data_IF_304333374455
#
_entry.id   IF_304333374455
#
_cell.length_a   1.000
_cell.length_b   1.000
_cell.length_c   1.000
_cell.angle_alpha   90.00
_cell.angle_beta   90.00
_cell.angle_gamma   90.00
#
_symmetry.space_group_name_H-M   'P 1'
#
loop_
_entity.id
_entity.type
_entity.pdbx_description
1 polymer ?
#
# COMPACT_ATOMS: atom_id res chain seq x y z
N UNK A 1 19.68 -8.27 -5.22
CA UNK A 1 18.31 -6.83 -5.07
C UNK A 1 17.96 -6.65 -3.63
N UNK A 2 17.79 -5.55 -3.27
CA UNK A 2 18.03 -5.12 -1.69
C UNK A 2 16.20 -4.30 -1.31
N UNK A 3 15.43 -4.93 -0.31
CA UNK A 3 13.99 -4.52 -0.35
C UNK A 3 13.91 -4.48 1.15
N UNK A 4 12.97 -2.94 1.36
CA UNK A 4 12.70 -2.53 2.17
C UNK A 4 11.14 -1.94 2.46
N UNK A 5 10.89 -2.87 3.90
CA UNK A 5 9.98 -3.11 4.24
C UNK A 5 9.28 -1.76 4.99
N UNK A 6 8.24 -0.81 5.00
CA UNK A 6 7.94 0.28 5.60
C UNK A 6 6.51 -0.15 6.42
N UNK A 7 6.27 0.35 7.01
CA UNK A 7 5.38 0.51 8.43
C UNK A 7 5.37 1.76 9.33
N UNK A 8 4.21 2.16 10.43
CA UNK A 8 4.40 3.31 10.90
C UNK A 8 5.24 3.05 12.25
N UNK A 9 5.00 2.34 12.86
CA UNK A 9 6.19 2.06 13.98
C UNK A 9 7.64 0.92 14.14
N UNK A 10 7.14 0.39 13.10
CA UNK A 10 8.82 -1.03 12.87
C UNK A 10 8.73 -2.04 13.92
N UNK A 11 7.34 -2.61 14.13
CA UNK A 11 7.12 -3.33 15.54
C UNK A 11 6.31 -4.26 15.29
N UNK A 12 5.54 -4.35 14.21
CA UNK A 12 4.24 -5.39 13.39
C UNK A 12 4.67 -5.60 12.24
N UNK A 13 3.83 -5.40 11.37
CA UNK A 13 4.07 -5.54 9.59
C UNK A 13 5.01 -5.87 9.34
N UNK A 14 5.92 -4.71 9.16
CA UNK A 14 7.39 -4.39 8.40
C UNK A 14 8.10 -5.75 8.65
N UNK A 15 8.49 -5.82 10.50
CA UNK A 15 9.60 -6.78 11.06
C UNK A 15 8.73 -8.25 10.44
N UNK A 16 7.63 -8.09 10.34
CA UNK A 16 7.10 -9.32 9.96
C UNK A 16 7.13 -10.13 8.88
N UNK A 17 7.07 -8.94 7.75
CA UNK A 17 7.30 -8.98 6.36
C UNK A 17 9.02 -9.32 6.06
N UNK A 18 9.74 -8.53 6.72
CA UNK A 18 11.40 -8.91 6.75
C UNK A 18 11.98 -10.20 7.04
N UNK A 19 11.37 -10.85 7.78
CA UNK A 19 11.46 -12.44 8.47
C UNK A 19 10.91 -13.31 8.01
N UNK A 20 9.85 -13.46 7.12
CA UNK A 20 9.17 -14.24 6.30
C UNK A 20 10.00 -13.92 4.89
N UNK A 21 10.41 -12.67 4.57
CA UNK A 21 11.61 -13.05 3.33
C UNK A 21 12.15 -13.50 3.44
N UNK A 22 13.09 -12.80 4.42
CA UNK A 22 14.19 -13.30 5.22
C UNK A 22 14.66 -14.94 5.40
N UNK A 23 13.58 -15.69 5.54
CA UNK A 23 13.34 -17.32 6.02
C UNK A 23 13.07 -17.66 4.77
N UNK A 24 12.38 -17.08 3.88
CA UNK A 24 12.18 -18.02 2.69
C UNK A 24 12.69 -17.89 1.11
N UNK A 25 13.85 -16.82 1.38
CA UNK A 25 14.24 -16.31 0.57
C UNK A 25 15.64 -15.38 1.09
N UNK A 26 17.00 -16.19 1.42
CA UNK A 26 17.90 -15.74 2.22
C UNK A 26 19.01 -14.72 1.19
N UNK A 27 18.65 -15.11 0.03
CA UNK A 27 19.63 -14.45 -1.33
C UNK A 27 19.30 -13.13 -0.94
N UNK A 28 18.24 -12.56 -1.03
CA UNK A 28 18.10 -11.10 -0.58
C UNK A 28 18.20 -10.26 0.42
N UNK A 29 18.87 -9.22 0.10
CA UNK A 29 19.13 -8.00 1.45
C UNK A 29 17.53 -7.36 1.31
N UNK A 30 17.41 -7.66 2.48
CA UNK A 30 16.04 -7.19 3.18
C UNK A 30 16.16 -6.36 4.71
N UNK A 31 15.77 -5.37 4.96
CA UNK A 31 15.59 -4.54 6.04
C UNK A 31 13.95 -4.26 6.15
N UNK A 32 13.64 -3.69 7.43
CA UNK A 32 12.83 -2.98 7.59
C UNK A 32 12.98 -1.43 8.68
N UNK A 33 11.79 -0.70 8.21
CA UNK A 33 11.96 0.55 8.75
C UNK A 33 10.38 1.18 9.44
N UNK A 34 10.25 2.74 9.75
CA UNK A 34 9.01 2.77 10.05
C UNK A 34 9.43 4.25 9.88
N UNK A 35 7.89 5.01 9.70
CA UNK A 35 7.88 6.96 9.30
C UNK A 35 7.83 7.28 10.35
N UNK A 36 7.27 6.68 11.71
CA UNK A 36 7.38 7.03 12.65
C UNK A 36 8.22 6.06 13.87
N UNK A 37 9.17 5.12 13.55
CA UNK A 37 9.71 4.26 14.25
C UNK A 37 11.01 4.98 15.47
N UNK A 38 11.23 4.99 16.58
CA UNK A 38 11.99 5.26 17.33
C UNK A 38 13.07 4.02 16.86
N UNK A 39 14.11 4.07 17.32
CA UNK A 39 15.60 3.23 17.44
C UNK A 39 15.37 2.45 18.58
N UNK A 40 16.18 0.91 18.23
CA UNK A 40 15.89 -0.17 19.10
C UNK A 40 14.74 -0.37 19.93
N UNK A 41 13.86 -0.24 19.73
CA UNK A 41 12.22 -1.12 20.21
C UNK A 41 12.61 -2.42 19.23
N UNK A 42 12.24 -3.23 20.40
CA UNK A 42 11.92 -4.76 20.36
C UNK A 42 10.40 -4.87 19.38
N UNK A 43 10.17 -6.03 18.48
CA UNK A 43 9.31 -6.09 17.78
C UNK A 43 8.58 -6.53 19.24
N UNK A 44 6.84 -6.12 18.61
CA UNK A 44 5.56 -6.51 19.53
C UNK A 44 5.53 -8.08 19.83
N UNK A 45 5.49 -8.09 21.20
CA UNK A 45 5.29 -9.56 21.81
C UNK A 45 4.44 -10.23 21.16
N UNK A 46 3.52 -10.07 20.41
CA UNK A 46 2.48 -11.05 19.45
C UNK A 46 2.85 -11.07 18.12
N UNK A 47 3.94 -10.14 17.78
CA UNK A 47 4.64 -10.30 16.24
C UNK A 47 5.84 -11.59 16.68
N UNK A 48 6.99 -11.52 17.36
CA UNK A 48 7.15 -12.59 18.23
C UNK A 48 7.12 -13.91 18.18
N UNK A 49 5.08 -14.05 18.85
CA UNK A 49 4.58 -15.09 19.11
C UNK A 49 4.65 -15.81 17.80
N UNK A 50 3.59 -15.29 16.56
CA UNK A 50 3.35 -15.71 15.43
C UNK A 50 4.42 -15.92 14.70
N UNK A 51 5.62 -15.31 14.57
CA UNK A 51 6.35 -15.92 14.11
C UNK A 51 7.05 -17.07 14.47
N UNK A 52 7.39 -17.48 15.98
CA UNK A 52 7.97 -18.56 16.38
C UNK A 52 6.87 -19.47 16.07
N UNK A 53 5.28 -19.53 16.42
CA UNK A 53 4.65 -20.40 15.63
C UNK A 53 4.83 -20.87 14.44
N UNK A 54 5.71 -20.12 13.73
CA UNK A 54 6.37 -20.87 11.93
C UNK A 54 7.93 -20.96 11.86
N UNK A 55 7.97 -21.33 13.37
CA UNK A 55 9.43 -21.49 13.65
C UNK A 55 10.45 -20.49 12.83
N UNK A 56 9.90 -19.36 12.94
CA UNK A 56 11.06 -17.98 12.70
C UNK A 56 11.05 -17.60 14.28
N UNK A 57 12.79 -17.14 14.31
CA UNK A 57 12.89 -16.81 15.42
C UNK A 57 13.59 -15.14 14.93
N UNK A 58 13.48 -13.86 15.98
CA UNK A 58 13.77 -12.67 15.14
C UNK A 58 14.15 -12.18 16.26
N UNK A 59 15.58 -11.46 15.96
CA UNK A 59 16.31 -10.48 16.56
C UNK A 59 15.76 -9.09 16.11
N UNK A 60 15.23 -8.29 16.31
CA UNK A 60 14.52 -7.43 15.16
C UNK A 60 14.70 -6.15 16.91
N UNK A 61 15.31 -4.78 15.80
CA UNK A 61 15.59 -3.77 16.48
C UNK A 61 14.69 -2.42 15.44
N UNK A 62 13.84 -1.75 16.41
CA UNK A 62 13.08 -0.92 15.33
C UNK A 62 14.46 0.08 14.97
N UNK A 63 13.94 0.66 13.96
CA UNK A 63 14.59 1.63 13.07
C UNK A 63 13.46 2.70 12.28
N UNK A 64 14.14 4.13 12.32
CA UNK A 64 13.22 5.08 11.54
C UNK A 64 13.42 4.92 10.28
N UNK A 65 12.94 5.44 8.98
CA UNK A 65 13.14 5.38 7.68
C UNK A 65 14.45 6.36 7.08
N UNK A 66 15.46 6.58 6.86
CA UNK A 66 16.08 7.45 6.79
C UNK A 66 16.86 7.11 5.15
N UNK A 67 17.63 8.31 4.51
CA UNK A 67 17.89 8.34 3.25
C UNK A 67 18.38 8.09 3.23
N UNK A 68 19.51 7.53 3.92
CA UNK A 68 21.14 6.31 3.49
C UNK A 68 19.81 4.79 3.24
N UNK A 69 18.71 4.45 4.02
CA UNK A 69 17.75 3.37 4.13
C UNK A 69 17.71 3.51 3.03
N UNK A 70 16.89 4.59 2.21
CA UNK A 70 16.18 4.44 1.24
C UNK A 70 17.09 4.22 -0.13
N UNK A 71 18.50 5.16 -0.07
CA UNK A 71 19.46 4.96 -1.07
C UNK A 71 19.92 2.81 -0.94
N UNK A 72 20.32 2.59 0.06
CA UNK A 72 20.14 1.73 0.34
C UNK A 72 19.37 0.36 -0.93
N UNK A 73 18.09 0.51 -0.64
CA UNK A 73 16.84 -0.11 -1.23
C UNK A 73 16.97 -0.05 -2.60
N UNK A 74 16.53 -1.07 -4.05
CA UNK A 74 16.18 -1.05 -5.00
C UNK A 74 14.78 -0.96 -5.18
N UNK A 75 13.52 -1.52 -4.20
CA UNK A 75 12.65 -1.14 -4.02
C UNK A 75 12.09 -0.95 -2.08
N UNK A 76 10.88 -0.14 -2.13
CA UNK A 76 10.69 0.84 -1.12
C UNK A 76 8.97 -0.23 -1.03
N UNK A 77 8.62 -1.20 -0.44
CA UNK A 77 7.41 -2.02 0.09
C UNK A 77 6.59 -1.53 1.40
N UNK A 78 5.62 -0.92 0.93
CA UNK A 78 4.81 -0.21 2.47
C UNK A 78 3.65 -1.19 2.90
N UNK A 79 3.51 -0.53 3.94
CA UNK A 79 2.52 -1.94 3.94
C UNK A 79 0.95 -0.97 3.59
N UNK A 80 0.81 0.02 3.73
CA UNK A 80 -0.23 0.67 3.48
C UNK A 80 -0.44 1.76 2.57
N UNK A 81 -1.23 2.33 1.65
CA UNK A 81 -1.35 3.45 0.84
C UNK A 81 -0.73 4.63 1.72
N UNK A 82 -1.16 4.89 2.97
CA UNK A 82 -0.77 5.67 4.02
C UNK A 82 0.25 6.28 3.71
N UNK A 83 1.32 4.95 4.56
CA UNK A 83 2.73 4.76 4.01
C UNK A 83 3.67 5.51 3.64
N UNK A 84 3.04 4.84 2.08
CA UNK A 84 3.85 5.18 0.64
C UNK A 84 3.61 6.96 0.19
N UNK A 85 2.44 7.20 0.81
CA UNK A 85 1.82 8.77 0.72
C UNK A 85 3.01 9.47 1.98
N UNK A 86 3.02 9.44 3.03
CA UNK A 86 4.06 9.47 3.81
C UNK A 86 5.25 9.83 3.45
N UNK A 87 6.16 8.96 3.15
CA UNK A 87 7.12 8.65 2.13
C UNK A 87 7.01 9.79 1.05
N UNK A 88 6.36 9.23 -0.27
CA UNK A 88 6.51 10.79 -1.07
C UNK A 88 6.84 12.09 -0.18
N UNK A 89 6.02 12.02 0.20
CA UNK A 89 5.85 13.97 1.14
C UNK A 89 7.21 13.97 1.82
N UNK A 90 7.87 13.11 2.44
CA UNK A 90 8.79 13.17 3.56
C UNK A 90 10.65 13.49 2.39
N UNK A 91 10.32 12.43 1.32
CA UNK A 91 11.34 12.07 0.55
C UNK A 91 11.07 11.98 -1.10
N UNK A 92 11.07 13.00 -1.57
CA UNK A 92 10.29 12.51 -2.87
C UNK A 92 11.34 12.27 -3.93
N UNK A 93 12.24 12.73 -4.02
CA UNK A 93 13.70 12.26 -4.62
C UNK A 93 13.88 10.98 -5.23
N UNK A 94 12.98 9.86 -4.55
CA UNK A 94 12.85 8.26 -4.97
C UNK A 94 11.69 7.91 -4.72
N UNK A 95 10.55 8.82 -5.11
CA UNK A 95 9.43 8.14 -5.23
C UNK A 95 9.14 6.63 -6.32
N UNK A 96 9.64 6.85 -7.45
CA UNK A 96 9.84 5.60 -8.36
C UNK A 96 10.32 4.45 -7.61
N UNK A 97 10.87 4.45 -6.62
CA UNK A 97 10.65 2.75 -6.05
C UNK A 97 9.91 2.56 -4.95
N UNK A 98 8.93 3.47 -4.61
CA UNK A 98 7.93 3.31 -3.30
C UNK A 98 6.57 2.62 -3.99
N UNK A 99 6.84 1.65 -3.81
CA UNK A 99 4.94 0.82 -4.14
C UNK A 99 4.41 0.37 -2.56
N UNK A 100 3.06 0.10 -2.73
CA UNK A 100 2.89 -0.94 -1.77
C UNK A 100 3.02 -2.56 -1.83
N UNK A 101 3.05 -2.83 -0.68
CA UNK A 101 3.47 -4.60 -0.90
C UNK A 101 2.22 -5.52 -1.72
N UNK A 102 1.34 -5.13 -1.87
CA UNK A 102 0.14 -5.60 -3.01
C UNK A 102 0.21 -5.08 -4.00
N UNK A 103 0.37 -3.78 -4.23
CA UNK A 103 0.41 -3.06 -5.70
C UNK A 103 2.03 -3.47 -6.44
N UNK A 104 3.01 -3.86 -5.67
CA UNK A 104 3.88 -4.20 -6.53
C UNK A 104 3.90 -5.94 -7.09
N UNK A 105 3.35 -6.72 -6.19
CA UNK A 105 3.25 -7.97 -6.43
C UNK A 105 2.07 -8.28 -7.49
N UNK A 106 0.95 -7.72 -6.79
CA UNK A 106 -0.43 -7.88 -7.69
C UNK A 106 -0.45 -7.15 -9.53
N UNK A 107 0.04 -7.84 -10.55
CA UNK A 107 -0.70 -7.49 -11.77
C UNK A 107 -1.78 -6.98 -12.01
N UNK A 108 -2.71 -7.41 -11.05
CA UNK A 108 -4.02 -7.87 -11.86
C UNK A 108 -5.11 -6.26 -11.68
N UNK A 109 -4.62 -5.45 -11.24
CA UNK A 109 -5.64 -4.13 -11.61
C UNK A 109 -5.26 -3.20 -12.52
N UNK A 110 -4.29 -3.34 -13.66
CA UNK A 110 -4.27 -2.76 -14.86
C UNK A 110 -5.04 -2.21 -15.37
N UNK A 111 -6.13 -3.36 -15.52
CA UNK A 111 -7.24 -3.43 -16.31
C UNK A 111 -8.72 -2.46 -14.98
N UNK A 112 -8.28 -3.11 -14.01
CA UNK A 112 -9.55 -1.68 -13.25
C UNK A 112 -8.93 -0.61 -13.76
N UNK A 113 -7.54 -0.69 -13.28
CA UNK A 113 -7.08 1.28 -13.30
C UNK A 113 -7.45 1.81 -14.98
N UNK A 114 -7.03 1.51 -15.86
CA UNK A 114 -7.48 1.79 -17.03
C UNK A 114 -9.15 2.12 -17.44
N UNK A 115 -9.94 0.92 -17.19
CA UNK A 115 -11.06 1.38 -16.74
C UNK A 115 -11.46 2.22 -16.33
N UNK A 116 -11.25 2.58 -14.63
CA UNK A 116 -10.93 3.95 -14.10
C UNK A 116 -10.75 4.80 -15.01
N UNK A 117 -9.50 5.47 -15.20
CA UNK A 117 -9.06 6.02 -15.94
C UNK A 117 -9.93 6.59 -17.58
N UNK A 118 -10.72 5.42 -17.63
CA UNK A 118 -11.64 5.84 -19.48
C UNK A 118 -12.68 6.48 -18.73
N UNK A 119 -13.15 6.04 -17.37
CA UNK A 119 -14.40 6.50 -16.66
C UNK A 119 -14.53 7.45 -16.22
N UNK A 120 -13.60 7.94 -16.06
CA UNK A 120 -13.01 9.54 -15.40
C UNK A 120 -12.50 10.25 -16.59
N UNK A 121 -12.12 10.26 -17.66
CA UNK A 121 -11.74 11.21 -18.61
C UNK A 121 -13.22 11.36 -19.45
N UNK A 122 -14.06 10.43 -19.46
CA UNK A 122 -15.40 10.60 -20.03
C UNK A 122 -16.24 11.07 -18.77
N UNK A 123 -16.35 11.24 -18.01
CA UNK A 123 -17.15 12.09 -16.73
C UNK A 123 -16.59 13.52 -16.79
N UNK A 124 -15.15 13.80 -17.20
CA UNK A 124 -14.50 14.95 -17.43
C UNK A 124 -15.02 15.75 -18.59
N UNK A 125 -15.05 15.29 -19.67
CA UNK A 125 -15.86 15.27 -21.21
C UNK A 125 -17.32 16.09 -20.91
N UNK A 126 -17.90 15.06 -19.97
CA UNK A 126 -19.32 15.30 -20.08
C UNK A 126 -19.94 17.01 -19.20
N UNK A 127 -18.58 16.91 -18.19
CA UNK A 127 -18.77 17.78 -17.45
C UNK A 127 -18.68 19.02 -18.29
N UNK A 128 -17.54 18.98 -19.08
CA UNK A 128 -17.28 20.20 -19.74
C UNK A 128 -18.04 20.55 -21.24
N UNK A 129 -19.13 19.64 -21.48
CA UNK A 129 -20.00 19.79 -22.38
C UNK A 129 -21.40 19.97 -21.66
N UNK A 130 -21.90 19.51 -20.54
CA UNK A 130 -22.88 20.20 -19.79
C UNK A 130 -22.52 21.65 -19.41
N UNK A 131 -21.43 22.32 -19.23
CA UNK A 131 -21.48 23.49 -18.58
C UNK A 131 -21.08 24.76 -19.88
N UNK A 132 -20.88 23.96 -20.95
CA UNK A 132 -20.61 24.50 -22.57
C UNK A 132 -22.09 25.11 -22.80
N UNK A 133 -23.01 23.76 -22.60
CA UNK A 133 -24.45 24.12 -23.33
C UNK A 133 -25.48 25.08 -22.11
N UNK A 134 -24.80 24.57 -21.21
CA UNK A 134 -25.92 25.73 -20.32
C UNK A 134 -25.13 26.53 -19.33
N UNK A 135 -24.13 27.32 -20.16
CA UNK A 135 -23.21 28.48 -19.73
C UNK A 135 -24.23 29.83 -19.26
N UNK A 136 -25.31 29.59 -19.76
CA UNK A 136 -26.21 31.05 -19.18
C UNK A 136 -27.06 30.60 -17.92
N UNK A 137 -27.13 29.35 -17.34
CA UNK A 137 -27.48 28.92 -16.10
C UNK A 137 -27.15 29.55 -15.18
N UNK A 138 -27.62 29.71 -14.33
CA UNK A 138 -27.17 30.38 -12.46
C UNK A 138 -26.06 28.89 -12.14
N UNK A 139 -24.92 29.50 -11.65
CA UNK A 139 -24.16 28.38 -10.90
C UNK A 139 -24.31 27.37 -10.30
N UNK A 140 -25.58 27.44 -9.57
CA UNK A 140 -26.24 26.55 -8.46
C UNK A 140 -27.64 24.99 -9.15
N UNK A 141 -27.78 26.54 -10.26
CA UNK A 141 -28.57 25.28 -11.26
C UNK A 141 -27.93 24.01 -11.89
N UNK A 142 -26.90 25.22 -12.42
CA UNK A 142 -26.23 24.18 -12.90
C UNK A 142 -25.26 22.92 -12.51
N UNK A 143 -24.85 23.01 -11.40
CA UNK A 143 -24.47 22.45 -10.40
C UNK A 143 -25.53 21.10 -10.16
N UNK A 144 -26.99 21.43 -9.52
CA UNK A 144 -27.94 20.56 -9.93
C UNK A 144 -27.94 19.68 -10.80
N UNK A 145 -28.13 20.34 -12.13
CA UNK A 145 -28.33 19.70 -13.38
C UNK A 145 -27.17 18.57 -13.59
N UNK A 146 -26.05 18.91 -13.45
CA UNK A 146 -24.63 18.42 -13.29
C UNK A 146 -24.82 17.42 -12.96
N UNK A 147 -25.44 17.27 -11.61
CA UNK A 147 -25.14 15.94 -10.70
C UNK A 147 -26.10 14.90 -10.86
N UNK A 148 -27.29 15.68 -11.52
CA UNK A 148 -28.32 14.74 -12.00
C UNK A 148 -27.93 14.12 -13.13
N UNK A 149 -27.38 14.73 -14.08
CA UNK A 149 -26.42 14.20 -15.40
C UNK A 149 -25.70 13.24 -15.39
N UNK A 150 -25.16 13.50 -14.31
CA UNK A 150 -23.51 12.60 -14.02
C UNK A 150 -23.44 11.14 -13.04
N UNK A 151 -24.98 10.97 -12.24
CA UNK A 151 -25.11 10.18 -11.21
C UNK A 151 -25.20 8.80 -12.06
N UNK A 152 -25.15 8.46 -13.26
CA UNK A 152 -24.99 6.87 -13.65
C UNK A 152 -23.07 6.29 -13.55
N UNK A 153 -22.48 7.83 -13.68
CA UNK A 153 -20.86 8.08 -14.08
C UNK A 153 -20.06 8.18 -13.00
N UNK A 154 -20.84 8.50 -11.88
CA UNK A 154 -20.70 9.04 -10.74
C UNK A 154 -20.50 7.29 -9.88
N UNK A 155 -21.41 6.36 -10.12
CA UNK A 155 -22.42 5.10 -9.54
C UNK A 155 -21.11 4.15 -10.38
N UNK A 156 -20.69 4.20 -11.40
CA UNK A 156 -19.90 3.57 -12.12
C UNK A 156 -18.92 3.52 -11.86
N UNK A 157 -18.09 4.71 -11.57
CA UNK A 157 -17.00 5.03 -11.21
C UNK A 157 -16.47 4.25 -9.59
N UNK A 158 -17.47 4.67 -8.62
CA UNK A 158 -17.48 4.63 -7.14
C UNK A 158 -17.84 2.40 -7.34
N UNK A 159 -18.46 1.98 -7.92
CA UNK A 159 -18.19 0.31 -8.21
C UNK A 159 -16.84 0.19 -8.58
N UNK A 160 -16.30 0.70 -9.26
CA UNK A 160 -15.07 0.53 -10.34
C UNK A 160 -13.81 0.85 -8.69
N UNK A 161 -14.15 2.22 -8.16
CA UNK A 161 -13.18 2.27 -6.96
C UNK A 161 -13.31 1.00 -6.14
N UNK A 162 -14.55 0.95 -5.58
CA UNK A 162 -14.71 -0.48 -4.66
C UNK A 162 -14.80 -2.11 -4.95
N UNK A 163 -14.23 -1.74 -6.32
CA UNK A 163 -13.57 -3.33 -7.14
C UNK A 163 -12.24 -3.12 -6.76
N UNK A 164 -11.43 -2.29 -6.88
CA UNK A 164 -10.02 -1.86 -6.63
C UNK A 164 -9.39 -2.79 -5.83
N UNK A 165 -8.97 -3.05 -5.25
CA UNK A 165 -7.72 -4.46 -4.87
C UNK A 165 -7.01 -3.10 -3.47
N UNK A 166 -8.01 -3.84 -2.02
CA UNK A 166 -7.32 -2.69 -1.04
C UNK A 166 -5.78 -3.00 -0.87
N UNK A 167 -4.97 -2.25 -1.06
CA UNK A 167 -3.61 -2.54 -0.91
C UNK A 167 -2.99 -2.54 0.05
N UNK A 168 -3.98 -1.70 1.18
CA UNK A 168 -3.76 -1.92 2.62
C UNK A 168 -2.96 -3.59 3.12
N UNK A 169 -2.09 -3.93 4.12
CA UNK A 169 -2.01 -4.70 4.64
C UNK A 169 -2.66 -5.02 6.40
N UNK A 170 -3.29 -5.51 6.73
CA UNK A 170 -4.15 -5.10 7.89
C UNK A 170 -3.34 -4.97 8.70
N UNK A 171 -3.79 -3.96 9.56
CA UNK A 171 -3.32 -3.38 10.94
C UNK A 171 -3.12 -4.26 12.43
N UNK A 172 -2.30 -4.86 12.69
CA UNK A 172 -2.90 -5.85 14.00
C UNK A 172 -2.94 -4.90 15.22
N UNK A 173 -1.94 -3.92 15.19
CA UNK A 173 -1.39 -2.98 16.24
C UNK A 173 -2.63 -2.75 17.10
N UNK A 174 -2.43 -3.26 18.49
CA UNK A 174 -3.58 -3.39 19.75
C UNK A 174 -4.80 -4.42 19.92
N UNK A 175 -5.03 -5.64 18.81
CA UNK A 175 -5.60 -6.10 18.24
C UNK A 175 -5.27 -7.32 18.90
N UNK A 176 -5.92 -8.46 18.91
CA UNK A 176 -5.66 -9.79 19.39
C UNK A 176 -4.80 -10.83 18.62
N UNK A 177 -4.24 -11.91 19.38
CA UNK A 177 -3.16 -12.51 18.93
C UNK A 177 -4.01 -13.17 17.52
N UNK A 178 -5.31 -13.60 17.24
CA UNK A 178 -5.73 -13.92 16.38
C UNK A 178 -5.71 -13.09 15.52
N UNK A 179 -5.64 -11.42 15.53
CA UNK A 179 -5.43 -10.55 14.23
C UNK A 179 -4.22 -10.34 14.33
N UNK A 180 -3.27 -11.03 14.42
CA UNK A 180 -1.53 -10.34 14.49
C UNK A 180 -1.29 -12.17 13.18
N UNK A 181 -2.13 -13.39 13.58
CA UNK A 181 -2.22 -14.73 12.94
C UNK A 181 -2.81 -14.26 11.40
N UNK A 182 -4.02 -13.57 11.60
CA UNK A 182 -4.20 -13.32 10.23
C UNK A 182 -3.76 -12.58 9.26
N UNK A 183 -2.84 -11.02 9.71
CA UNK A 183 -1.87 -10.38 9.12
C UNK A 183 -0.51 -11.19 9.00
N UNK A 184 -0.33 -11.86 9.76
CA UNK A 184 1.24 -13.06 9.16
C UNK A 184 0.62 -14.13 7.98
N UNK A 185 -0.53 -14.29 7.63
CA UNK A 185 -1.08 -15.27 6.80
C UNK A 185 -1.30 -14.60 5.88
N UNK A 186 -1.68 -13.36 5.93
CA UNK A 186 -1.87 -12.56 4.90
C UNK A 186 -0.66 -11.78 3.94
N UNK A 187 0.47 -11.57 5.00
CA UNK A 187 2.00 -11.40 4.72
C UNK A 187 2.30 -12.54 3.81
N UNK A 188 1.99 -13.64 4.36
CA UNK A 188 2.77 -14.89 4.18
C UNK A 188 2.54 -14.97 2.40
N UNK A 189 1.34 -14.93 2.32
CA UNK A 189 0.58 -14.75 0.45
C UNK A 189 1.05 -14.07 -0.23
N UNK A 190 1.30 -12.39 0.11
CA UNK A 190 1.87 -11.93 -0.64
C UNK A 190 3.43 -11.71 -0.93
N UNK A 191 4.38 -12.13 0.00
CA UNK A 191 5.44 -12.67 0.03
C UNK A 191 6.06 -13.77 -0.76
N UNK A 192 4.87 -15.14 -0.80
CA UNK A 192 5.22 -16.14 -1.94
C UNK A 192 4.99 -15.47 -3.39
N UNK A 193 4.14 -14.33 -3.69
CA UNK A 193 4.08 -13.66 -4.84
C UNK A 193 4.80 -12.41 -5.40
N UNK A 194 5.86 -11.76 -4.04
CA UNK A 194 7.34 -11.64 -4.40
C UNK A 194 7.77 -12.14 -4.91
N UNK A 195 8.71 -13.53 -3.76
CA UNK A 195 9.17 -14.27 -4.26
C UNK A 195 8.97 -14.87 -5.82
N UNK A 196 7.70 -15.15 -6.08
CA UNK A 196 7.80 -15.40 -7.44
C UNK A 196 7.85 -14.41 -8.60
N UNK A 197 7.55 -13.18 -8.36
CA UNK A 197 7.88 -11.89 -8.99
C UNK A 197 9.58 -11.47 -9.43
N UNK A 198 10.26 -11.57 -8.45
CA UNK A 198 11.88 -11.69 -8.19
C UNK A 198 12.60 -12.83 -9.01
N UNK A 199 12.18 -13.89 -9.12
CA UNK A 199 12.58 -14.92 -9.97
C UNK A 199 12.42 -14.89 -11.39
N UNK A 200 11.66 -14.09 -11.42
CA UNK A 200 10.82 -14.20 -12.69
C UNK A 200 12.33 -13.03 -13.57
#
# INVERSE_FOLDING_TARGET
MKILFVCTGNTCRSPMAEALLKNKLPEVEVQSAGIFAGYNQRANDKTVQVLKEHNIDIDHKSQPVTIPLLTWADVVLTMTSQHKQSLIMDFPNQQEKYYTLKEFVLDSDKRVWDELKKAYAVLEEKRLQIKQQNSKLPEYELEILTDQLLQEDIATIRSLEASLINYDISDPFGGSLTIYQNTLKELDQYIDLLIQKIKQ
#
